data_IF_407045229933
#
_entry.id   IF_407045229933
#
_cell.length_a   1.000
_cell.length_b   1.000
_cell.length_c   1.000
_cell.angle_alpha   90.00
_cell.angle_beta   90.00
_cell.angle_gamma   90.00
#
_symmetry.space_group_name_H-M   'P 1'
#
loop_
_entity.id
_entity.type
_entity.pdbx_description
1 polymer ?
#
# COMPACT_ATOMS: atom_id res chain seq x y z
N UNK A 1 17.25 19.57 -14.25
CA UNK A 1 18.28 18.07 -13.57
C UNK A 1 18.16 17.64 -14.96
N UNK A 2 19.36 16.29 -14.89
CA UNK A 2 19.94 15.55 -15.70
C UNK A 2 19.00 14.78 -16.16
N UNK A 3 18.51 14.38 -17.36
CA UNK A 3 17.59 12.78 -17.71
C UNK A 3 17.94 11.67 -16.58
N UNK A 4 19.40 11.51 -17.00
CA UNK A 4 19.80 10.32 -15.96
C UNK A 4 19.17 10.38 -14.46
N UNK A 5 19.37 11.64 -13.81
CA UNK A 5 18.88 11.88 -12.05
C UNK A 5 17.56 11.83 -12.27
N UNK A 6 16.85 12.00 -13.18
CA UNK A 6 15.25 11.95 -13.47
C UNK A 6 14.79 10.01 -13.23
N UNK A 7 15.38 9.65 -14.24
CA UNK A 7 15.15 8.09 -14.32
C UNK A 7 15.53 7.64 -12.92
N UNK A 8 16.74 7.39 -12.16
CA UNK A 8 17.43 7.12 -10.94
C UNK A 8 16.19 7.14 -9.86
N UNK A 9 15.68 8.40 -9.77
CA UNK A 9 14.45 8.58 -8.61
C UNK A 9 13.31 8.10 -8.67
N UNK A 10 12.56 8.03 -10.51
CA UNK A 10 11.76 6.93 -10.89
C UNK A 10 12.00 5.58 -10.42
N UNK A 11 13.19 4.94 -10.61
CA UNK A 11 13.75 3.69 -10.14
C UNK A 11 13.40 3.51 -8.61
N UNK A 12 14.25 4.65 -8.38
CA UNK A 12 13.96 4.73 -6.13
C UNK A 12 12.34 4.79 -5.52
N UNK A 13 11.61 5.70 -6.24
CA UNK A 13 10.47 6.00 -5.93
C UNK A 13 9.50 4.63 -5.91
N UNK A 14 9.87 4.02 -6.70
CA UNK A 14 9.37 2.79 -7.89
C UNK A 14 9.26 1.68 -6.14
N UNK A 15 10.31 1.44 -6.33
CA UNK A 15 11.06 0.49 -5.61
C UNK A 15 10.73 0.38 -4.18
N UNK A 16 11.13 1.77 -3.51
CA UNK A 16 10.26 2.46 -2.17
C UNK A 16 8.90 1.78 -2.40
N UNK A 17 7.54 2.42 -3.34
CA UNK A 17 6.78 1.74 -3.07
C UNK A 17 6.39 0.57 -2.71
N UNK A 18 6.97 -0.57 -3.89
CA UNK A 18 6.98 -1.45 -4.08
C UNK A 18 7.17 -2.25 -2.92
N UNK A 19 8.26 -2.10 -2.35
CA UNK A 19 8.59 -2.35 -1.04
C UNK A 19 7.55 -1.86 0.44
N UNK A 20 7.40 -1.18 0.11
CA UNK A 20 6.39 -0.58 1.10
C UNK A 20 4.93 -0.85 1.26
N UNK A 21 4.29 -1.64 0.03
CA UNK A 21 3.26 -2.42 -0.24
C UNK A 21 3.66 -4.07 0.28
N UNK A 22 4.58 -4.20 0.07
CA UNK A 22 4.98 -5.68 0.31
C UNK A 22 4.87 -5.71 1.86
N UNK A 23 5.44 -4.77 2.26
CA UNK A 23 5.36 -4.37 4.38
C UNK A 23 4.03 -4.24 4.72
N UNK A 24 3.35 -3.87 4.18
CA UNK A 24 1.87 -3.32 4.34
C UNK A 24 1.05 -4.24 4.30
N UNK A 25 0.93 -5.03 3.35
CA UNK A 25 0.44 -6.58 3.04
C UNK A 25 0.87 -7.35 4.17
N UNK A 26 2.17 -7.41 4.56
CA UNK A 26 2.25 -8.54 5.83
C UNK A 26 1.86 -8.49 6.92
N UNK A 27 2.25 -6.54 7.33
CA UNK A 27 1.74 -6.44 8.28
C UNK A 27 0.08 -6.72 8.62
N UNK A 28 -0.90 -6.98 7.45
CA UNK A 28 -2.13 -6.98 7.12
C UNK A 28 -3.14 -8.04 6.88
N UNK A 29 -1.90 -8.86 6.90
CA UNK A 29 -2.39 -9.93 6.44
C UNK A 29 -1.96 -10.61 8.03
N UNK A 30 -0.83 -10.60 8.72
CA UNK A 30 -0.70 -10.97 10.19
C UNK A 30 -2.01 -10.14 11.29
N UNK A 31 -2.27 -9.18 10.94
CA UNK A 31 -3.40 -8.32 11.67
C UNK A 31 -4.98 -9.56 11.33
N UNK A 32 -5.29 -9.88 10.23
CA UNK A 32 -6.28 -10.26 9.41
C UNK A 32 -6.50 -11.59 10.53
N UNK A 33 -5.18 -12.47 10.33
CA UNK A 33 -5.42 -13.51 11.25
C UNK A 33 -5.49 -13.48 12.71
N UNK A 34 -5.10 -12.45 13.35
CA UNK A 34 -5.43 -12.75 14.95
C UNK A 34 -6.63 -12.37 15.40
N UNK A 35 -7.69 -11.76 13.88
CA UNK A 35 -9.28 -11.40 14.65
C UNK A 35 -9.53 -12.70 14.23
N UNK A 36 -10.65 -12.48 15.21
CA UNK A 36 -12.08 -13.66 15.76
C UNK A 36 -12.44 -13.62 14.22
N UNK A 37 -12.87 -14.49 13.86
CA UNK A 37 -14.32 -14.56 12.51
C UNK A 37 -15.27 -14.55 13.19
N UNK A 38 -15.03 -15.05 14.41
CA UNK A 38 -16.71 -15.07 15.39
C UNK A 38 -17.49 -14.28 16.40
N UNK A 39 -16.30 -13.09 15.89
CA UNK A 39 -16.02 -11.75 17.04
C UNK A 39 -17.19 -10.65 16.88
N UNK A 40 -16.70 -9.68 17.62
CA UNK A 40 -18.08 -8.73 17.13
C UNK A 40 -18.14 -7.94 16.28
N UNK A 41 -18.95 -7.20 15.51
CA UNK A 41 -18.92 -6.27 14.32
C UNK A 41 -17.88 -5.35 13.99
N UNK A 42 -17.00 -4.73 15.18
CA UNK A 42 -15.69 -3.85 15.06
C UNK A 42 -14.50 -4.92 14.71
N UNK A 43 -14.48 -6.41 14.97
CA UNK A 43 -13.56 -7.21 14.56
C UNK A 43 -13.49 -7.48 12.80
N UNK A 44 -14.98 -7.49 12.86
CA UNK A 44 -15.04 -8.13 11.58
C UNK A 44 -14.63 -6.72 10.32
N UNK A 45 -14.48 -5.71 10.71
CA UNK A 45 -14.65 -4.33 10.02
C UNK A 45 -12.80 -4.40 10.16
N UNK A 46 -12.19 -4.80 11.42
CA UNK A 46 -10.73 -5.05 10.51
C UNK A 46 -10.65 -5.97 9.70
N UNK A 47 -11.00 -7.22 10.41
CA UNK A 47 -10.82 -8.08 9.55
C UNK A 47 -10.69 -8.12 8.09
N UNK A 48 -11.73 -7.06 7.57
CA UNK A 48 -12.10 -7.17 6.03
C UNK A 48 -11.14 -6.18 5.74
N UNK A 49 -11.15 -4.67 6.37
CA UNK A 49 -10.00 -3.94 6.11
C UNK A 49 -8.65 -4.75 5.57
N UNK A 50 -8.25 -5.19 6.72
CA UNK A 50 -6.96 -6.38 6.71
C UNK A 50 -6.97 -6.75 5.58
N UNK A 51 -8.00 -7.43 4.79
CA UNK A 51 -7.89 -8.68 3.94
C UNK A 51 -7.88 -7.57 2.04
N UNK A 52 -8.40 -6.42 2.65
CA UNK A 52 -8.84 -5.69 1.27
C UNK A 52 -7.40 -5.28 0.84
N UNK A 53 -6.94 -4.48 2.39
CA UNK A 53 -5.26 -3.90 1.76
C UNK A 53 -4.36 -5.25 1.77
N UNK A 54 -4.07 -6.23 2.08
CA UNK A 54 -3.57 -7.37 1.64
C UNK A 54 -3.65 -7.38 0.29
N UNK A 55 -4.51 -7.51 -0.59
CA UNK A 55 -5.03 -7.89 -2.11
C UNK A 55 -4.55 -6.27 -2.83
N UNK A 56 -5.06 -5.28 -2.55
CA UNK A 56 -4.37 -4.05 -2.97
C UNK A 56 -3.09 -3.99 -2.94
N UNK A 57 -2.37 -4.16 -1.74
CA UNK A 57 -0.99 -3.86 -1.77
C UNK A 57 -0.06 -5.14 -2.45
N UNK A 58 -0.75 -6.55 -2.30
CA UNK A 58 0.16 -7.61 -3.29
C UNK A 58 0.21 -7.13 -4.82
N UNK A 59 -1.22 -6.73 -5.35
CA UNK A 59 -1.25 -6.52 -6.68
C UNK A 59 -0.61 -4.91 -7.06
N UNK A 60 -0.11 -4.12 -6.23
CA UNK A 60 0.73 -3.03 -6.26
C UNK A 60 1.79 -3.43 -6.66
N UNK A 61 2.44 -4.14 -5.59
CA UNK A 61 3.54 -4.59 -5.40
C UNK A 61 3.81 -5.62 -6.65
N UNK A 62 3.42 -6.12 -7.60
CA UNK A 62 3.47 -7.05 -8.86
C UNK A 62 3.69 -5.96 -9.86
N UNK A 63 2.73 -5.22 -9.61
CA UNK A 63 2.74 -4.10 -10.60
C UNK A 63 4.23 -3.61 -11.09
N UNK A 64 4.34 -2.86 -9.57
CA UNK A 64 5.64 -2.05 -9.60
C UNK A 64 6.96 -3.07 -9.89
N UNK A 65 6.96 -4.26 -9.93
CA UNK A 65 8.09 -5.15 -9.65
C UNK A 65 7.79 -5.73 -11.23
N UNK A 66 7.03 -5.90 -12.13
CA UNK A 66 6.97 -6.27 -13.25
C UNK A 66 7.91 -5.05 -13.85
N UNK A 67 8.49 -5.82 -15.08
CA UNK A 67 8.82 -4.50 -16.31
C UNK A 67 7.86 -4.21 -16.93
N UNK A 68 6.49 -3.06 -16.29
CA UNK A 68 5.79 -2.61 -16.86
C UNK A 68 5.83 -1.99 -18.43
N UNK A 69 5.68 -2.54 -19.82
CA UNK A 69 6.10 -2.29 -21.20
C UNK A 69 4.51 -0.97 -20.87
N UNK A 70 5.09 0.20 -20.20
CA UNK A 70 4.65 1.61 -20.51
C UNK A 70 2.65 1.78 -20.12
N UNK A 71 2.37 1.20 -19.27
CA UNK A 71 0.86 1.64 -18.59
C UNK A 71 1.22 2.45 -17.67
N UNK A 72 1.35 3.28 -17.88
CA UNK A 72 1.66 4.09 -16.80
C UNK A 72 0.16 5.27 -16.06
N UNK A 73 -0.61 4.77 -17.03
CA UNK A 73 -1.97 5.27 -16.55
C UNK A 73 -2.81 4.32 -15.65
N UNK A 74 -1.97 2.50 -16.18
CA UNK A 74 -2.62 1.74 -15.10
C UNK A 74 -1.97 1.14 -13.56
N UNK A 75 -0.77 2.06 -14.36
CA UNK A 75 0.11 2.12 -12.68
C UNK A 75 -0.77 3.32 -11.70
N UNK A 76 -0.66 4.42 -12.36
CA UNK A 76 -1.00 5.39 -11.86
C UNK A 76 -2.62 5.28 -10.58
N UNK A 77 -3.87 4.74 -11.79
CA UNK A 77 -4.72 4.05 -11.38
C UNK A 77 -4.87 3.34 -9.64
N UNK A 78 -3.89 1.88 -9.99
CA UNK A 78 -3.99 1.13 -9.27
C UNK A 78 -3.29 1.54 -7.58
N UNK A 79 -1.89 2.42 -8.33
CA UNK A 79 -1.20 3.10 -6.95
C UNK A 79 -2.14 4.34 -6.18
N UNK A 80 -2.93 4.73 -6.67
CA UNK A 80 -4.44 5.96 -6.35
C UNK A 80 -5.12 5.22 -5.45
N UNK A 81 -5.70 4.06 -5.77
CA UNK A 81 -6.19 3.03 -5.38
C UNK A 81 -5.63 2.38 -3.81
N UNK A 82 -4.53 1.83 -4.13
CA UNK A 82 -3.65 1.06 -2.92
C UNK A 82 -3.48 2.03 -2.19
N UNK A 83 -2.85 3.64 -2.34
CA UNK A 83 -2.79 4.86 -1.03
C UNK A 83 -4.16 4.64 -0.62
N UNK A 84 -5.42 5.15 -0.92
CA UNK A 84 -6.55 5.14 -0.29
C UNK A 84 -6.90 4.18 0.34
N UNK A 85 -6.94 2.81 -0.14
CA UNK A 85 -6.98 1.56 1.02
C UNK A 85 -6.49 1.47 2.07
N UNK A 86 -4.98 1.80 2.11
CA UNK A 86 -4.05 1.78 3.02
C UNK A 86 -4.31 3.13 4.22
N UNK A 87 -4.80 4.14 3.80
CA UNK A 87 -5.23 5.40 4.54
C UNK A 87 -6.74 4.41 5.46
N UNK A 88 -7.48 4.43 4.73
CA UNK A 88 -8.44 4.00 5.10
C UNK A 88 -8.28 2.50 6.47
N UNK A 89 -7.32 1.93 5.73
CA UNK A 89 -7.06 0.96 6.79
C UNK A 89 -6.14 1.57 8.10
N UNK A 90 -5.45 1.98 8.27
CA UNK A 90 -5.00 2.73 9.04
C UNK A 90 -5.58 3.44 9.57
N UNK A 91 -6.94 4.01 9.67
CA UNK A 91 -7.84 4.68 10.29
C UNK A 91 -8.89 3.59 10.88
N UNK A 92 -9.02 2.45 10.82
CA UNK A 92 -9.58 1.34 11.53
C UNK A 92 -8.91 0.79 12.29
N UNK A 93 -7.57 0.79 11.98
CA UNK A 93 -6.62 0.03 13.23
C UNK A 93 -5.97 0.50 14.20
N UNK A 94 -5.57 1.80 13.92
CA UNK A 94 -5.90 2.97 15.17
C UNK A 94 -7.01 2.82 16.44
N UNK A 95 -7.93 2.52 16.13
CA UNK A 95 -9.43 2.01 16.88
C UNK A 95 -9.16 1.52 17.53
N UNK A 96 -8.53 -0.04 17.42
CA UNK A 96 -8.40 -1.04 17.70
C UNK A 96 -7.40 -1.59 18.36
N UNK A 97 -7.54 -2.02 19.89
CA UNK A 97 -6.42 -2.83 20.42
C UNK A 97 -5.15 -3.75 19.49
N UNK A 98 -4.03 -3.42 19.68
CA UNK A 98 -3.07 -4.32 18.33
C UNK A 98 -2.67 -4.04 17.35
N UNK A 99 -3.62 -2.85 16.85
CA UNK A 99 -3.55 -2.51 15.48
C UNK A 99 -2.68 -1.67 14.99
N UNK A 100 -1.72 -1.04 15.92
CA UNK A 100 -0.47 0.05 15.90
C UNK A 100 0.58 -0.25 14.86
N UNK A 101 1.26 -1.10 15.15
CA UNK A 101 1.99 -1.98 13.88
C UNK A 101 1.11 -1.97 12.22
N UNK A 102 0.29 -2.42 12.21
CA UNK A 102 -0.14 -2.33 10.78
C UNK A 102 -0.78 -1.09 10.31
N UNK A 103 -1.55 -0.27 11.59
CA UNK A 103 -2.11 1.20 11.24
C UNK A 103 -0.65 1.79 10.98
N UNK A 104 0.72 1.47 10.99
CA UNK A 104 1.88 2.44 10.89
C UNK A 104 2.46 1.89 9.59
N UNK A 105 2.11 0.71 9.44
CA UNK A 105 2.80 -0.30 8.02
C UNK A 105 2.04 0.64 6.52
N UNK A 106 0.74 0.78 6.88
CA UNK A 106 -0.58 1.28 5.59
C UNK A 106 0.18 2.37 5.70
N UNK A 107 0.13 2.96 6.82
CA UNK A 107 0.81 5.08 6.53
C UNK A 107 2.34 4.98 5.89
N UNK A 108 3.13 4.27 5.93
CA UNK A 108 4.31 4.43 5.59
C UNK A 108 4.17 4.14 4.09
N UNK A 109 3.26 2.82 4.23
CA UNK A 109 2.83 2.46 2.07
C UNK A 109 2.05 3.73 1.96
N UNK A 110 1.11 4.45 2.12
CA UNK A 110 0.19 5.28 1.72
C UNK A 110 1.22 6.94 1.68
N UNK A 111 2.14 6.89 2.27
CA UNK A 111 3.14 7.87 1.62
C UNK A 111 4.00 7.52 0.44
N UNK A 112 5.00 6.31 0.51
CA UNK A 112 5.50 6.14 -0.54
C UNK A 112 4.49 5.88 -2.20
N UNK A 113 3.16 5.61 -1.57
CA UNK A 113 2.36 5.89 -2.81
C UNK A 113 2.49 6.99 -3.34
N UNK A 114 2.18 8.07 -2.37
CA UNK A 114 2.01 9.42 -2.67
C UNK A 114 3.45 9.97 -3.64
N UNK A 115 4.50 9.56 -2.98
CA UNK A 115 6.16 9.95 -3.51
C UNK A 115 5.72 9.70 -4.83
N UNK A 116 5.63 8.18 -5.36
CA UNK A 116 5.24 7.57 -6.83
C UNK A 116 4.52 8.06 -7.51
N UNK A 117 3.51 8.61 -7.19
CA UNK A 117 2.41 9.37 -7.96
C UNK A 117 3.24 10.58 -8.29
N UNK A 118 3.67 11.41 -7.14
CA UNK A 118 4.61 12.76 -7.68
C UNK A 118 5.43 12.20 -8.88
N UNK A 119 6.27 11.50 -8.49
CA UNK A 119 7.03 10.85 -9.49
C UNK A 119 6.15 10.75 -11.37
N UNK A 120 5.54 10.32 -10.88
CA UNK A 120 4.50 9.43 -12.21
C UNK A 120 3.69 10.63 -12.88
N UNK A 121 3.77 11.62 -12.31
CA UNK A 121 3.18 13.25 -13.07
C UNK A 121 4.57 14.09 -13.34
N UNK A 122 5.62 14.37 -13.29
CA UNK A 122 6.39 14.59 -14.17
C UNK A 122 6.87 14.34 -14.91
N UNK A 123 6.34 12.85 -15.70
CA UNK A 123 7.00 11.98 -16.84
C UNK A 123 5.45 12.21 -17.83
#
# INVERSE_FOLDING_TARGET
MTSQQELIRFLEDRFECAQACAEAARACALRASTVDPDGPREQELVRRKGLLCVEVCDATCRVLAEEARRDTAGIRVQVEWCRTVCRESADVFDEHPGGQDSAKSCRECAEACTDFLATLSRG
#
